data_IF_481621494751
#
_entry.id   IF_481621494751
#
_cell.length_a   1.000
_cell.length_b   1.000
_cell.length_c   1.000
_cell.angle_alpha   90.00
_cell.angle_beta   90.00
_cell.angle_gamma   90.00
#
_symmetry.space_group_name_H-M   'P 1'
#
loop_
_entity.id
_entity.type
_entity.pdbx_description
1 polymer ?
#
# COMPACT_ATOMS: atom_id res chain seq x y z
N UNK A 1 65.94 42.18 -8.25
CA UNK A 1 66.63 42.67 -8.48
C UNK A 1 67.01 42.79 -6.57
N UNK A 2 67.81 42.04 -6.17
CA UNK A 2 68.19 42.08 -4.42
C UNK A 2 67.31 42.03 -3.68
N UNK A 3 67.34 41.30 -2.12
CA UNK A 3 67.72 40.44 -1.30
C UNK A 3 67.91 40.78 0.17
N UNK A 4 68.30 39.60 1.18
CA UNK A 4 68.50 39.66 2.51
C UNK A 4 66.93 40.44 3.31
N UNK A 5 66.97 40.29 4.37
CA UNK A 5 67.04 38.44 5.08
C UNK A 5 66.42 38.51 6.78
N UNK A 6 66.43 37.63 7.89
CA UNK A 6 66.57 36.31 7.52
C UNK A 6 65.63 35.40 8.79
N UNK A 7 65.89 34.45 8.99
CA UNK A 7 65.78 33.29 10.39
C UNK A 7 64.55 33.16 10.88
N UNK A 8 64.17 31.99 11.56
CA UNK A 8 64.71 30.59 11.72
C UNK A 8 63.77 29.47 12.15
N UNK A 9 64.17 28.34 11.95
CA UNK A 9 63.61 27.37 13.21
C UNK A 9 61.99 26.59 12.12
N UNK A 10 62.82 25.38 11.97
CA UNK A 10 61.69 24.68 12.01
C UNK A 10 62.50 22.60 11.99
N UNK A 11 61.57 22.04 12.63
CA UNK A 11 62.01 20.48 12.98
C UNK A 11 61.52 19.41 12.96
N UNK A 12 61.82 18.52 11.93
CA UNK A 12 61.05 17.12 11.51
C UNK A 12 61.80 15.81 12.44
N UNK A 13 61.19 14.28 12.76
CA UNK A 13 61.73 12.96 12.51
C UNK A 13 60.93 12.16 13.24
N UNK A 14 60.62 10.98 13.12
CA UNK A 14 60.61 9.91 13.45
C UNK A 14 59.46 9.27 14.66
N UNK A 15 59.09 8.23 14.32
CA UNK A 15 59.06 6.60 15.18
C UNK A 15 59.90 6.09 15.73
N UNK A 16 59.98 4.80 17.14
CA UNK A 16 58.98 4.43 17.48
C UNK A 16 59.16 3.90 18.84
N UNK A 17 58.45 3.01 18.97
CA UNK A 17 58.65 2.05 19.94
C UNK A 17 57.27 1.70 21.06
N UNK A 18 56.64 0.45 21.62
CA UNK A 18 55.98 0.09 22.39
C UNK A 18 55.22 0.80 23.81
N UNK A 19 53.94 0.52 23.91
CA UNK A 19 53.50 0.48 25.68
C UNK A 19 54.15 -0.85 26.13
N UNK A 20 54.12 -1.21 27.60
CA UNK A 20 54.32 -2.45 27.98
C UNK A 20 53.16 -3.14 28.88
N UNK A 21 53.01 -3.67 29.75
CA UNK A 21 52.88 -4.37 30.97
C UNK A 21 52.51 -3.82 31.88
N UNK A 22 50.83 -4.32 32.77
CA UNK A 22 50.78 -5.47 33.00
C UNK A 22 48.91 -5.66 33.63
N UNK A 23 48.63 -6.75 33.62
CA UNK A 23 47.38 -6.52 34.32
C UNK A 23 47.13 -7.83 34.94
N UNK A 24 47.82 -8.03 36.29
CA UNK A 24 47.18 -9.03 37.34
C UNK A 24 45.39 -9.18 38.28
N UNK A 25 45.38 -10.08 38.33
CA UNK A 25 43.56 -10.57 38.79
C UNK A 25 42.69 -10.99 37.66
N UNK A 26 41.98 -12.02 38.04
CA UNK A 26 41.39 -12.98 38.70
C UNK A 26 41.17 -14.51 38.15
N UNK A 27 41.85 -15.34 38.06
CA UNK A 27 41.80 -17.12 37.68
C UNK A 27 40.79 -17.50 38.68
N UNK A 28 39.45 -18.21 38.08
CA UNK A 28 39.51 -19.12 39.09
C UNK A 28 39.78 -20.62 38.19
N UNK A 29 40.64 -21.28 38.89
CA UNK A 29 41.26 -22.42 38.59
C UNK A 29 40.78 -23.02 38.80
N UNK A 30 40.02 -24.68 38.39
CA UNK A 30 40.00 -26.09 38.36
C UNK A 30 40.29 -26.73 36.98
N UNK A 31 41.07 -28.00 36.68
CA UNK A 31 41.79 -28.64 36.05
C UNK A 31 40.55 -29.41 35.31
N UNK A 32 41.21 -29.77 33.63
CA UNK A 32 40.70 -31.42 32.93
C UNK A 32 41.69 -30.37 31.61
N UNK A 33 43.28 -31.24 32.02
CA UNK A 33 43.71 -32.14 30.82
C UNK A 33 43.92 -31.09 29.30
N UNK A 34 45.43 -30.99 29.58
CA UNK A 34 45.71 -30.32 28.31
C UNK A 34 46.19 -31.34 27.18
N UNK A 35 45.70 -32.93 27.40
CA UNK A 35 45.67 -33.39 26.30
C UNK A 35 44.80 -33.88 25.31
N UNK A 36 43.51 -33.26 25.47
CA UNK A 36 42.65 -32.90 24.21
C UNK A 36 42.98 -31.72 23.18
N UNK A 37 44.03 -31.23 23.15
CA UNK A 37 44.23 -30.19 22.79
C UNK A 37 45.52 -30.99 21.25
N UNK A 38 46.56 -31.38 21.67
CA UNK A 38 47.54 -32.15 20.71
C UNK A 38 46.51 -33.10 20.21
N UNK A 39 45.72 -34.04 20.88
CA UNK A 39 44.68 -35.17 20.00
C UNK A 39 44.10 -34.47 18.63
N UNK A 40 43.44 -33.06 18.97
CA UNK A 40 43.11 -32.05 17.90
C UNK A 40 43.73 -32.09 16.63
N UNK A 41 45.20 -31.89 16.36
CA UNK A 41 46.57 -31.72 16.19
C UNK A 41 46.81 -33.17 15.37
N UNK A 42 47.16 -34.24 16.15
CA UNK A 42 47.20 -35.69 15.00
C UNK A 42 46.35 -35.86 14.63
N UNK A 43 45.17 -35.59 14.62
CA UNK A 43 43.99 -36.25 13.52
C UNK A 43 43.66 -35.82 12.33
N UNK A 44 45.13 -34.93 12.10
CA UNK A 44 45.04 -34.39 10.70
C UNK A 44 45.80 -35.27 9.42
N UNK A 45 46.09 -36.41 9.58
CA UNK A 45 46.94 -37.50 9.19
C UNK A 45 45.68 -38.10 7.74
N UNK A 46 45.05 -36.55 6.97
CA UNK A 46 44.12 -36.84 6.18
C UNK A 46 44.58 -35.05 4.94
N UNK A 47 45.79 -34.63 5.27
CA UNK A 47 46.09 -33.59 4.58
C UNK A 47 47.11 -34.28 3.38
N UNK A 48 47.48 -35.00 3.93
CA UNK A 48 49.46 -35.27 3.24
C UNK A 48 49.42 -36.06 1.48
N UNK A 49 48.14 -35.76 1.05
CA UNK A 49 47.81 -36.46 -0.68
C UNK A 49 47.20 -35.08 -1.65
N UNK A 50 46.92 -33.82 -0.95
CA UNK A 50 46.68 -32.36 -1.39
C UNK A 50 47.70 -32.32 -2.33
N UNK A 51 47.33 -32.64 -3.61
CA UNK A 51 49.10 -32.03 -4.32
C UNK A 51 48.72 -30.79 -5.41
N UNK A 52 49.75 -29.96 -6.01
CA UNK A 52 49.48 -28.38 -6.57
C UNK A 52 48.92 -28.85 -7.78
N UNK A 53 48.24 -30.38 -8.07
CA UNK A 53 47.61 -30.25 -9.52
C UNK A 53 46.34 -30.60 -9.27
N UNK A 54 46.49 -31.22 -7.68
CA UNK A 54 44.45 -31.20 -7.17
C UNK A 54 44.01 -29.37 -7.00
N UNK A 55 44.69 -28.40 -6.18
CA UNK A 55 45.10 -27.04 -6.14
C UNK A 55 44.34 -26.70 -7.77
N UNK A 56 44.97 -27.23 -8.71
CA UNK A 56 45.39 -26.50 -9.60
C UNK A 56 43.67 -27.11 -11.12
N UNK A 57 43.66 -28.50 -10.39
CA UNK A 57 42.43 -28.86 -11.02
C UNK A 57 40.84 -28.56 -10.49
N UNK A 58 40.80 -28.26 -9.36
CA UNK A 58 39.55 -27.53 -8.41
C UNK A 58 39.54 -26.18 -9.23
N UNK A 59 40.33 -25.48 -9.17
CA UNK A 59 40.40 -23.76 -9.69
C UNK A 59 39.74 -23.40 -11.39
N UNK A 60 40.48 -25.03 -11.94
CA UNK A 60 40.10 -24.45 -13.27
C UNK A 60 38.88 -25.04 -13.31
N UNK A 61 38.31 -26.13 -12.63
CA UNK A 61 37.28 -26.61 -12.69
C UNK A 61 35.85 -25.72 -12.17
N UNK A 62 36.16 -25.08 -11.06
CA UNK A 62 35.29 -24.06 -10.61
C UNK A 62 35.40 -23.02 -12.03
N UNK A 63 36.16 -22.46 -12.75
CA UNK A 63 36.53 -21.89 -13.33
C UNK A 63 35.61 -22.19 -15.03
N UNK A 64 35.89 -23.34 -15.09
CA UNK A 64 34.96 -23.93 -16.13
C UNK A 64 33.34 -24.09 -15.95
N UNK A 65 33.31 -24.70 -14.69
CA UNK A 65 31.37 -24.29 -14.29
C UNK A 65 30.86 -22.86 -14.34
N UNK A 66 31.79 -21.71 -13.58
CA UNK A 66 31.76 -20.66 -14.14
C UNK A 66 31.20 -20.19 -15.53
N UNK A 67 32.64 -20.73 -16.81
CA UNK A 67 32.30 -20.13 -18.08
C UNK A 67 31.02 -20.64 -18.86
N UNK A 68 30.41 -22.46 -18.47
CA UNK A 68 29.25 -22.98 -19.02
C UNK A 68 27.90 -22.38 -18.13
N UNK A 69 28.54 -22.27 -16.87
CA UNK A 69 27.15 -21.47 -16.26
C UNK A 69 27.14 -19.97 -17.02
N UNK A 70 27.91 -19.49 -16.88
CA UNK A 70 27.78 -17.87 -18.39
C UNK A 70 27.66 -18.50 -19.76
N UNK A 71 28.27 -19.24 -20.56
CA UNK A 71 27.84 -19.64 -21.64
C UNK A 71 26.51 -20.14 -21.77
N UNK A 72 25.71 -21.12 -20.46
CA UNK A 72 24.43 -20.94 -20.93
C UNK A 72 23.70 -19.91 -20.41
N UNK A 73 24.06 -18.88 -19.53
CA UNK A 73 23.26 -18.32 -19.59
C UNK A 73 23.02 -17.21 -20.92
N UNK A 74 24.41 -16.97 -21.49
CA UNK A 74 24.33 -16.44 -23.10
C UNK A 74 23.50 -17.37 -23.70
N UNK A 75 23.29 -18.53 -23.58
CA UNK A 75 22.60 -19.56 -24.73
C UNK A 75 20.74 -19.28 -24.63
N UNK A 76 20.91 -18.92 -23.24
CA UNK A 76 19.81 -18.73 -22.75
C UNK A 76 18.82 -17.21 -23.07
N UNK A 77 19.44 -16.09 -23.01
CA UNK A 77 19.26 -15.17 -23.19
C UNK A 77 19.12 -14.89 -24.97
N UNK A 78 19.80 -15.66 -25.56
CA UNK A 78 19.98 -15.30 -26.89
C UNK A 78 18.93 -15.84 -27.86
N UNK A 79 18.39 -17.07 -27.12
CA UNK A 79 17.35 -17.75 -27.35
C UNK A 79 16.18 -17.95 -26.86
N UNK A 80 15.99 -16.32 -25.81
CA UNK A 80 14.49 -15.57 -25.43
C UNK A 80 14.86 -14.01 -26.68
N UNK A 81 15.76 -13.87 -26.74
CA UNK A 81 16.06 -12.64 -27.65
C UNK A 81 15.40 -13.51 -29.29
N UNK A 82 16.08 -14.60 -29.63
CA UNK A 82 15.72 -15.59 -30.72
C UNK A 82 14.22 -14.99 -30.65
N UNK A 83 13.23 -15.77 -29.42
CA UNK A 83 11.91 -16.24 -29.18
C UNK A 83 11.14 -14.44 -29.39
N UNK A 84 11.58 -13.46 -28.68
CA UNK A 84 11.09 -12.20 -29.06
C UNK A 84 11.02 -11.52 -29.92
N UNK A 85 11.68 -12.13 -31.12
CA UNK A 85 12.13 -11.53 -32.22
C UNK A 85 11.68 -12.26 -33.09
N UNK A 86 11.07 -13.32 -33.18
CA UNK A 86 9.93 -14.11 -33.88
C UNK A 86 8.59 -14.02 -33.90
N UNK A 87 8.10 -13.03 -32.58
CA UNK A 87 6.76 -12.51 -32.50
C UNK A 87 6.46 -10.88 -32.08
N UNK A 88 6.55 -10.29 -32.97
CA UNK A 88 6.69 -8.95 -33.08
C UNK A 88 5.19 -8.27 -32.64
N UNK A 89 5.41 -7.89 -30.97
CA UNK A 89 4.25 -7.67 -30.09
C UNK A 89 4.77 -7.83 -28.55
N UNK A 90 5.66 -8.37 -27.79
CA UNK A 90 5.72 -8.51 -26.63
C UNK A 90 6.88 -8.38 -25.96
N UNK A 91 7.07 -7.25 -24.96
CA UNK A 91 7.90 -7.25 -24.28
C UNK A 91 8.86 -8.43 -23.41
N UNK A 92 10.11 -9.18 -23.44
CA UNK A 92 10.71 -9.97 -22.62
C UNK A 92 10.23 -9.46 -21.32
N UNK A 93 9.90 -10.03 -19.90
CA UNK A 93 9.64 -9.94 -18.38
C UNK A 93 8.55 -10.18 -17.93
N UNK A 94 7.13 -10.09 -18.92
CA UNK A 94 5.90 -10.39 -18.04
C UNK A 94 4.70 -11.61 -18.63
N UNK A 95 5.43 -12.57 -18.48
CA UNK A 95 4.56 -13.71 -19.03
C UNK A 95 5.11 -14.86 -18.09
N UNK A 96 4.80 -15.44 -17.00
CA UNK A 96 5.47 -16.77 -16.53
C UNK A 96 4.81 -17.75 -17.14
N UNK A 97 5.46 -18.66 -17.63
CA UNK A 97 4.69 -19.94 -18.25
C UNK A 97 3.94 -20.96 -17.58
N UNK A 98 3.03 -20.42 -16.81
CA UNK A 98 1.66 -21.06 -15.90
C UNK A 98 0.89 -20.39 -16.67
N UNK A 99 1.03 -19.47 -17.21
CA UNK A 99 0.01 -18.72 -17.77
C UNK A 99 -0.60 -19.73 -19.41
N UNK A 100 0.06 -21.04 -19.45
CA UNK A 100 -0.46 -20.92 -20.88
C UNK A 100 -0.76 -22.65 -20.44
N UNK A 101 -0.51 -23.38 -19.16
CA UNK A 101 -1.17 -24.39 -18.88
C UNK A 101 -2.68 -24.69 -18.38
N UNK A 102 -3.09 -23.72 -17.40
CA UNK A 102 -3.95 -23.25 -17.10
C UNK A 102 -4.50 -24.00 -15.97
N UNK A 103 -3.49 -24.69 -15.37
CA UNK A 103 -3.36 -25.41 -14.15
C UNK A 103 -2.93 -23.97 -12.97
N UNK A 104 -3.79 -22.88 -13.07
CA UNK A 104 -3.54 -22.23 -11.69
C UNK A 104 -4.19 -23.66 -10.20
N UNK A 105 -2.39 -23.42 -9.59
CA UNK A 105 -3.18 -24.12 -8.00
C UNK A 105 -4.50 -23.89 -7.04
N UNK A 106 -4.87 -24.86 -6.95
CA UNK A 106 -6.86 -24.27 -6.43
C UNK A 106 -6.16 -23.52 -4.80
N UNK A 107 -6.48 -22.06 -5.40
CA UNK A 107 -6.39 -21.64 -3.79
C UNK A 107 -7.80 -21.64 -3.43
N UNK A 108 -7.53 -22.43 -2.17
CA UNK A 108 -9.14 -22.42 -1.49
C UNK A 108 -10.56 -21.98 -2.02
N UNK A 109 -11.32 -22.38 -3.25
CA UNK A 109 -12.05 -22.13 -3.63
C UNK A 109 -13.15 -22.78 -2.82
N UNK A 110 -13.65 -22.17 -1.54
CA UNK A 110 -14.74 -22.43 -1.22
C UNK A 110 -14.91 -22.65 0.62
N UNK A 111 -14.29 -22.44 1.15
CA UNK A 111 -14.28 -22.08 2.74
C UNK A 111 -14.93 -20.34 2.95
N UNK A 112 -16.32 -20.80 2.94
CA UNK A 112 -17.21 -19.58 3.22
C UNK A 112 -16.92 -19.13 4.67
N UNK A 113 -16.71 -17.82 5.28
CA UNK A 113 -16.16 -17.32 6.61
C UNK A 113 -17.52 -17.79 7.08
N UNK A 114 -16.96 -18.92 8.79
CA UNK A 114 -17.15 -19.47 9.53
C UNK A 114 -18.19 -18.51 10.38
N UNK A 115 -19.18 -19.04 11.30
CA UNK A 115 -20.35 -18.14 11.95
C UNK A 115 -19.31 -17.11 12.45
N UNK A 116 -18.60 -17.52 13.38
CA UNK A 116 -17.29 -16.69 14.63
C UNK A 116 -16.79 -15.15 13.49
N UNK A 117 -16.51 -15.79 11.91
CA UNK A 117 -15.90 -14.71 11.09
C UNK A 117 -16.94 -13.45 11.09
N UNK A 118 -17.95 -14.13 10.84
CA UNK A 118 -18.70 -13.13 10.02
C UNK A 118 -19.65 -12.36 11.83
N UNK A 119 -19.73 -13.13 12.69
CA UNK A 119 -20.36 -12.05 13.64
C UNK A 119 -19.02 -10.94 14.31
N UNK A 120 -17.98 -11.59 14.16
CA UNK A 120 -16.96 -10.54 14.24
C UNK A 120 -16.89 -9.58 13.14
N UNK A 121 -17.39 -9.49 11.93
CA UNK A 121 -17.62 -9.22 10.71
C UNK A 121 -18.74 -7.97 11.36
N UNK A 122 -19.63 -8.44 11.63
CA UNK A 122 -20.66 -7.30 12.08
C UNK A 122 -20.60 -7.00 13.33
N UNK A 123 -19.62 -7.60 14.38
CA UNK A 123 -19.61 -6.25 15.25
C UNK A 123 -18.62 -5.58 15.26
N UNK A 124 -17.41 -5.65 14.44
CA UNK A 124 -16.55 -4.22 13.83
C UNK A 124 -17.35 -3.47 13.04
N UNK A 125 -18.14 -3.22 12.38
CA UNK A 125 -18.73 -2.71 11.53
C UNK A 125 -19.72 -1.82 12.21
N UNK A 126 -20.42 -2.33 13.36
CA UNK A 126 -21.04 -1.75 14.18
C UNK A 126 -20.48 -0.56 15.06
N UNK A 127 -18.95 -1.26 15.64
CA UNK A 127 -18.77 -0.45 16.44
C UNK A 127 -17.57 0.76 15.70
N UNK A 128 -17.54 0.23 14.41
CA UNK A 128 -16.76 1.36 13.24
C UNK A 128 -17.74 2.39 13.22
N UNK A 129 -19.19 2.10 12.97
CA UNK A 129 -20.32 3.01 12.61
C UNK A 129 -20.68 3.68 13.98
N UNK A 130 -20.50 3.34 14.73
CA UNK A 130 -20.62 3.69 16.49
C UNK A 130 -19.71 5.16 16.27
N UNK A 131 -18.76 4.54 16.56
CA UNK A 131 -17.60 5.66 16.69
C UNK A 131 -17.76 7.06 15.17
N UNK A 132 -17.77 6.24 14.49
CA UNK A 132 -18.07 7.19 13.36
C UNK A 132 -19.48 8.15 13.60
N UNK A 133 -20.49 7.72 13.86
CA UNK A 133 -21.77 8.88 14.88
C UNK A 133 -21.33 9.43 15.59
N UNK A 134 -20.71 8.75 16.67
CA UNK A 134 -20.19 9.64 18.29
C UNK A 134 -19.39 10.76 17.76
N UNK A 135 -18.17 10.41 16.84
CA UNK A 135 -17.09 11.80 16.46
C UNK A 135 -17.85 12.91 15.73
N UNK A 136 -18.83 12.65 14.81
CA UNK A 136 -19.62 13.27 14.28
C UNK A 136 -20.67 14.42 15.18
N UNK A 137 -20.84 13.72 16.08
CA UNK A 137 -22.11 14.45 17.50
C UNK A 137 -20.98 15.00 18.09
N UNK A 138 -19.69 14.91 18.39
CA UNK A 138 -18.59 15.80 19.08
C UNK A 138 -18.18 17.00 18.21
N UNK A 139 -18.54 17.02 17.01
CA UNK A 139 -18.09 18.12 16.08
C UNK A 139 -17.18 18.24 14.88
N UNK A 140 -17.55 18.67 13.74
CA UNK A 140 -16.78 18.50 12.65
C UNK A 140 -15.15 18.51 12.66
N UNK A 141 -14.63 19.42 13.41
CA UNK A 141 -12.77 18.91 13.65
C UNK A 141 -13.02 17.31 14.27
N UNK A 142 -13.67 17.05 15.00
CA UNK A 142 -13.14 15.69 15.58
C UNK A 142 -13.46 14.54 14.34
N UNK A 143 -14.54 14.91 13.58
CA UNK A 143 -14.76 13.84 12.57
C UNK A 143 -13.42 14.44 11.28
N UNK A 144 -13.28 15.45 10.92
CA UNK A 144 -12.36 15.78 10.17
C UNK A 144 -10.79 15.53 10.39
N UNK A 145 -10.45 15.16 12.14
CA UNK A 145 -9.15 14.45 12.58
C UNK A 145 -9.07 13.09 11.75
N UNK A 146 -10.99 12.64 12.28
CA UNK A 146 -10.80 10.80 12.20
C UNK A 146 -10.58 10.75 10.57
N UNK A 147 -11.29 11.62 9.56
CA UNK A 147 -10.55 11.44 8.07
C UNK A 147 -9.51 11.21 7.58
N UNK A 148 -8.33 12.76 8.13
CA UNK A 148 -7.22 12.58 8.29
C UNK A 148 -6.43 11.32 8.47
N UNK A 149 -6.61 11.04 9.40
CA UNK A 149 -5.81 10.03 10.60
C UNK A 149 -6.34 8.32 9.68
N UNK A 150 -7.44 8.08 9.35
CA UNK A 150 -7.94 7.26 8.11
C UNK A 150 -7.15 7.31 7.06
N UNK A 151 -7.41 8.65 6.71
CA UNK A 151 -6.79 8.54 5.48
C UNK A 151 -4.91 8.09 5.54
N UNK A 152 -4.23 8.70 6.53
CA UNK A 152 -2.46 8.32 6.57
C UNK A 152 -2.53 6.64 6.71
N UNK A 153 -3.57 5.85 7.87
CA UNK A 153 -3.67 4.71 7.84
C UNK A 153 -4.03 4.41 6.86
N UNK A 154 -4.62 4.24 6.08
CA UNK A 154 -5.06 3.10 4.51
C UNK A 154 -3.67 3.86 3.26
N UNK A 155 -2.89 4.98 3.34
CA UNK A 155 -2.17 5.28 2.71
C UNK A 155 -1.16 4.63 2.92
N UNK A 156 -0.50 4.54 4.51
CA UNK A 156 0.04 3.80 4.58
C UNK A 156 -0.30 2.11 4.86
N UNK A 157 -1.21 1.54 4.64
CA UNK A 157 -1.01 -0.16 4.39
C UNK A 157 -0.98 0.03 2.97
N UNK A 158 -1.50 0.91 2.05
CA UNK A 158 -1.04 0.56 0.47
C UNK A 158 0.64 0.75 0.25
N UNK A 159 1.38 1.72 0.85
CA UNK A 159 2.56 1.70 0.58
C UNK A 159 3.47 0.69 1.49
N UNK A 160 2.74 0.07 2.19
CA UNK A 160 2.94 -1.07 3.40
C UNK A 160 2.91 -2.33 1.54
N UNK A 161 1.42 -2.69 1.33
CA UNK A 161 1.12 -3.79 -0.18
C UNK A 161 2.49 -3.36 -1.07
N UNK A 162 2.42 -2.55 -1.46
CA UNK A 162 3.23 -1.82 -2.60
C UNK A 162 5.05 -2.16 -2.24
N UNK A 163 5.53 -2.14 -1.37
CA UNK A 163 6.57 -2.99 -0.49
C UNK A 163 6.67 -4.35 -0.50
N UNK A 164 5.51 -4.71 -0.23
CA UNK A 164 5.34 -6.35 -0.34
C UNK A 164 5.47 -6.57 -1.80
N UNK A 165 4.60 -6.21 -2.35
CA UNK A 165 5.32 -6.38 -3.87
C UNK A 165 6.70 -5.77 -4.49
N UNK A 166 7.60 -5.52 -3.62
CA UNK A 166 8.68 -5.40 -4.44
C UNK A 166 9.15 -3.82 -5.00
N UNK A 167 7.77 -2.55 -5.12
CA UNK A 167 8.05 -1.25 -5.21
C UNK A 167 8.23 -0.34 -4.34
N UNK A 168 9.75 0.15 -4.09
CA UNK A 168 10.14 1.12 -3.54
C UNK A 168 9.46 2.49 -3.28
N UNK A 169 7.99 3.03 -2.91
CA UNK A 169 7.17 4.51 -3.44
C UNK A 169 8.04 5.20 -2.18
N UNK A 170 7.95 6.55 -2.68
CA UNK A 170 8.36 7.76 -1.47
C UNK A 170 7.52 8.18 -0.36
N UNK A 171 7.29 7.33 0.23
CA UNK A 171 6.42 6.93 1.51
C UNK A 171 6.02 8.53 2.33
N UNK A 172 7.30 9.03 2.91
CA UNK A 172 7.72 10.28 3.19
C UNK A 172 7.15 11.21 2.61
N UNK A 173 7.40 11.84 1.34
CA UNK A 173 6.67 12.49 0.56
C UNK A 173 5.76 12.27 -0.12
N UNK A 174 4.67 11.08 -0.05
CA UNK A 174 3.04 10.49 -0.31
C UNK A 174 2.50 11.48 1.10
N UNK A 175 3.31 10.90 2.50
CA UNK A 175 2.71 11.28 3.44
C UNK A 175 2.25 13.01 3.56
N UNK A 176 3.54 13.50 2.95
CA UNK A 176 3.77 14.77 3.13
C UNK A 176 2.58 15.82 2.35
N UNK A 177 2.62 15.06 1.28
CA UNK A 177 1.44 15.37 -0.02
C UNK A 177 0.26 14.94 0.69
N UNK A 178 -0.19 13.87 1.02
CA UNK A 178 -1.62 13.53 1.93
C UNK A 178 -1.98 14.54 2.70
N UNK A 179 -0.57 15.23 4.06
CA UNK A 179 -1.27 15.94 4.97
C UNK A 179 -1.94 17.39 4.34
N UNK A 180 -0.40 17.92 3.19
CA UNK A 180 -0.82 18.95 2.45
C UNK A 180 -1.98 18.99 1.81
N UNK A 181 -2.55 18.45 1.15
CA UNK A 181 -3.78 18.05 0.50
C UNK A 181 -4.88 18.16 1.28
N UNK A 182 -5.02 17.62 2.31
CA UNK A 182 -6.12 17.31 3.55
C UNK A 182 -6.01 18.69 4.09
N UNK A 183 -5.55 19.03 4.62
CA UNK A 183 -5.21 20.89 4.74
C UNK A 183 -5.35 21.85 4.14
N UNK A 184 -4.92 21.46 3.24
CA UNK A 184 -5.48 22.21 2.10
C UNK A 184 -6.79 22.10 1.47
N UNK A 185 -7.70 21.27 1.66
CA UNK A 185 -9.04 21.27 1.96
C UNK A 185 -9.64 21.67 3.26
N UNK A 186 -9.05 21.40 4.14
CA UNK A 186 -9.88 21.96 5.62
C UNK A 186 -9.76 23.27 5.60
N UNK A 187 -8.26 23.81 5.74
CA UNK A 187 -8.01 25.40 5.96
C UNK A 187 -8.26 26.98 4.97
N UNK A 188 -9.06 26.42 3.28
CA UNK A 188 -8.85 27.02 1.97
C UNK A 188 -10.35 27.39 2.13
N UNK A 189 -10.55 28.49 1.58
CA UNK A 189 -12.34 28.79 1.26
C UNK A 189 -12.04 28.57 0.15
N UNK A 190 -11.33 28.01 -0.99
CA UNK A 190 -11.61 27.54 -1.98
C UNK A 190 -10.92 26.53 -2.13
N UNK A 191 -11.41 24.95 -1.92
CA UNK A 191 -10.59 24.17 -1.41
C UNK A 191 -10.25 23.10 -2.34
N UNK A 192 -11.13 23.06 -3.46
CA UNK A 192 -10.69 22.44 -4.82
C UNK A 192 -9.25 23.13 -5.45
N UNK A 193 -8.74 24.67 -5.47
CA UNK A 193 -8.03 25.29 -6.42
C UNK A 193 -6.60 25.16 -4.83
N UNK A 194 -7.01 24.88 -3.70
CA UNK A 194 -5.77 24.50 -2.79
C UNK A 194 -5.51 23.22 -2.77
N UNK A 195 -6.08 22.02 -3.04
CA UNK A 195 -5.94 20.94 -3.01
C UNK A 195 -5.64 20.52 -4.71
N UNK A 196 -6.08 21.45 -5.70
CA UNK A 196 -4.89 20.98 -6.88
C UNK A 196 -3.54 22.00 -6.86
N UNK A 197 -3.08 22.71 -6.02
CA UNK A 197 -1.98 23.47 -5.92
C UNK A 197 -1.50 22.34 -4.95
N UNK A 198 -2.40 21.77 -3.68
CA UNK A 198 -1.09 20.86 -3.09
C UNK A 198 -0.44 20.13 -3.76
N UNK A 199 -1.65 18.98 -4.62
CA UNK A 199 -1.22 18.07 -4.99
C UNK A 199 -0.40 18.14 -6.43
N UNK A 200 -0.20 19.84 -7.06
CA UNK A 200 0.50 19.77 -8.08
C UNK A 200 1.74 20.26 -7.57
N UNK A 201 1.95 20.79 -6.45
CA UNK A 201 3.43 21.02 -5.72
C UNK A 201 3.47 19.65 -5.01
N UNK A 202 3.28 18.69 -4.72
CA UNK A 202 3.32 17.06 -4.16
C UNK A 202 4.34 16.56 -5.59
N UNK A 203 3.35 16.60 -6.52
CA UNK A 203 4.08 16.15 -7.92
C UNK A 203 5.36 16.47 -8.73
N UNK A 204 5.09 18.03 -8.35
CA UNK A 204 6.78 18.05 -8.84
C UNK A 204 7.80 17.62 -7.60
N UNK A 205 7.53 17.78 -5.95
CA UNK A 205 8.53 17.63 -5.45
C UNK A 205 9.13 15.96 -5.69
N UNK A 206 8.14 15.30 -5.94
CA UNK A 206 8.69 14.20 -5.93
C UNK A 206 9.38 13.57 -7.49
N UNK A 207 8.57 14.62 -8.59
CA UNK A 207 9.69 14.39 -9.59
C UNK A 207 10.78 14.69 -9.45
N UNK A 208 10.69 15.96 -8.77
CA UNK A 208 12.07 16.99 -8.52
C UNK A 208 13.48 16.01 -8.27
N UNK A 209 12.70 14.96 -6.94
CA UNK A 209 13.38 14.55 -5.82
C UNK A 209 13.77 13.07 -6.48
N UNK A 210 13.31 12.50 -7.54
CA UNK A 210 13.83 10.94 -8.61
C UNK A 210 14.70 11.88 -9.52
N UNK A 211 14.69 12.68 -9.63
CA UNK A 211 15.62 13.70 -10.98
C UNK A 211 16.87 13.90 -10.64
N UNK A 212 16.95 14.25 -8.99
CA UNK A 212 18.13 14.29 -8.17
C UNK A 212 18.68 13.31 -7.40
N UNK A 213 17.96 12.68 -7.16
CA UNK A 213 18.26 11.06 -6.36
C UNK A 213 18.01 10.13 -7.43
N UNK A 214 18.81 9.53 -8.18
CA UNK A 214 19.14 8.12 -9.23
C UNK A 214 18.18 7.02 -8.31
N UNK A 215 17.36 6.24 -8.68
CA UNK A 215 16.82 5.24 -7.89
C UNK A 215 16.38 4.03 -8.67
N UNK A 216 16.57 2.88 -8.65
CA UNK A 216 15.47 1.78 -9.46
C UNK A 216 14.46 2.26 -9.76
N UNK A 217 13.74 1.50 -11.08
CA UNK A 217 12.44 2.14 -11.11
C UNK A 217 11.56 3.49 -10.67
N UNK A 218 12.27 4.41 -10.92
CA UNK A 218 12.36 6.07 -10.21
C UNK A 218 10.81 6.37 -11.01
N UNK A 219 10.65 6.40 -12.70
CA UNK A 219 8.83 6.48 -13.03
C UNK A 219 8.10 5.94 -12.30
N UNK A 220 7.93 4.56 -11.85
CA UNK A 220 7.25 3.65 -11.43
C UNK A 220 6.62 3.78 -10.30
N UNK A 221 7.90 4.13 -8.99
CA UNK A 221 7.79 4.45 -7.87
C UNK A 221 7.28 5.82 -7.61
N UNK A 222 7.93 6.59 -8.39
CA UNK A 222 7.44 8.25 -8.40
C UNK A 222 5.59 8.10 -8.40
N UNK A 223 5.15 6.86 -10.14
CA UNK A 223 3.70 6.94 -9.86
C UNK A 223 3.04 6.44 -9.13
N UNK A 224 2.97 5.32 -8.60
CA UNK A 224 2.65 4.67 -7.27
C UNK A 224 2.47 5.49 -6.16
N UNK A 225 3.76 6.44 -5.92
CA UNK A 225 3.71 7.26 -4.55
C UNK A 225 2.85 8.15 -4.95
N UNK A 226 2.43 9.10 -6.11
CA UNK A 226 1.59 9.99 -6.82
C UNK A 226 0.48 9.43 -6.51
N UNK A 227 -0.09 8.54 -6.94
CA UNK A 227 -1.28 7.46 -7.15
C UNK A 227 -1.72 7.12 -5.60
N UNK A 228 -1.30 7.06 -4.95
CA UNK A 228 -1.60 6.66 -3.74
C UNK A 228 -1.98 8.27 -2.84
N UNK A 229 -1.22 8.85 -2.96
CA UNK A 229 -1.53 10.43 -2.74
C UNK A 229 -2.93 10.69 -3.16
N UNK A 230 -3.03 10.85 -4.54
CA UNK A 230 -4.50 11.15 -5.12
C UNK A 230 -5.42 10.05 -4.82
N UNK A 231 -5.72 9.05 -5.45
CA UNK A 231 -6.43 7.66 -5.01
C UNK A 231 -6.96 7.58 -3.77
N UNK A 232 -5.97 7.87 -2.34
CA UNK A 232 -6.29 7.43 -0.91
C UNK A 232 -6.60 9.53 -0.21
N UNK A 233 -5.69 9.75 0.17
CA UNK A 233 -5.88 11.18 0.60
C UNK A 233 -6.62 12.39 -0.11
N UNK A 234 -6.54 12.45 -1.62
CA UNK A 234 -6.76 13.14 -2.67
C UNK A 234 -8.59 12.84 -2.43
N UNK A 235 -9.12 11.99 -2.72
CA UNK A 235 -10.27 11.39 -2.82
C UNK A 235 -11.12 12.10 -1.72
N UNK A 236 -10.65 11.36 -0.17
CA UNK A 236 -11.21 11.29 1.08
C UNK A 236 -11.11 13.08 1.77
N UNK A 237 -9.91 14.02 0.84
CA UNK A 237 -9.99 14.90 0.74
C UNK A 237 -11.17 16.07 0.65
N UNK A 238 -12.00 15.61 -0.40
CA UNK A 238 -13.18 15.69 -0.25
C UNK A 238 -14.48 16.10 0.47
N UNK A 239 -14.22 15.35 1.71
CA UNK A 239 -15.27 15.13 2.89
C UNK A 239 -14.82 16.71 3.57
N UNK A 240 -13.86 16.70 3.85
CA UNK A 240 -13.51 18.29 4.62
C UNK A 240 -14.35 19.49 4.51
N UNK A 241 -14.75 20.03 3.09
CA UNK A 241 -15.63 21.13 3.15
C UNK A 241 -17.12 20.63 3.19
N UNK A 242 -17.05 19.00 3.14
CA UNK A 242 -18.87 18.70 3.39
C UNK A 242 -18.88 18.81 4.59
N UNK A 243 -17.49 18.33 5.74
CA UNK A 243 -17.15 18.92 7.03
C UNK A 243 -17.21 19.57 7.90
N UNK A 244 -16.88 21.05 6.93
CA UNK A 244 -16.98 22.51 7.45
C UNK A 244 -18.66 23.30 6.96
N UNK A 245 -19.26 22.19 6.38
CA UNK A 245 -20.70 22.98 6.15
C UNK A 245 -21.39 23.04 7.55
N UNK A 246 -22.31 24.22 7.36
CA UNK A 246 -23.02 24.16 8.40
C UNK A 246 -24.39 23.01 8.89
N UNK A 247 -24.24 21.97 7.45
CA UNK A 247 -25.31 21.03 7.12
C UNK A 247 -24.52 19.72 7.28
N UNK A 248 -23.23 19.58 8.10
CA UNK A 248 -22.30 18.44 7.89
C UNK A 248 -22.37 16.96 8.39
N UNK A 249 -23.40 17.40 9.70
CA UNK A 249 -23.62 16.29 10.16
C UNK A 249 -24.34 15.67 9.28
N UNK A 250 -25.27 16.06 8.93
CA UNK A 250 -26.93 15.45 7.68
C UNK A 250 -25.84 14.60 6.19
N UNK A 251 -25.35 16.15 5.82
CA UNK A 251 -24.42 15.57 4.48
C UNK A 251 -23.46 13.74 4.61
N UNK A 252 -22.68 14.33 5.76
CA UNK A 252 -22.21 12.82 5.90
C UNK A 252 -22.60 11.59 6.42
N UNK A 253 -23.64 12.03 7.15
CA UNK A 253 -25.24 11.18 7.58
C UNK A 253 -25.68 10.30 6.38
N UNK A 254 -25.91 11.26 5.23
CA UNK A 254 -26.37 10.61 4.05
C UNK A 254 -25.50 9.98 3.17
N UNK A 255 -24.00 10.31 3.44
CA UNK A 255 -23.02 9.88 2.16
C UNK A 255 -22.80 8.14 3.22
N UNK A 256 -22.62 7.99 4.48
CA UNK A 256 -22.36 7.16 5.17
C UNK A 256 -23.29 5.75 5.46
N UNK A 257 -24.42 6.91 5.82
CA UNK A 257 -25.74 5.36 5.96
C UNK A 257 -26.35 4.91 4.68
N UNK A 258 -26.29 5.76 3.73
CA UNK A 258 -26.55 5.12 2.53
C UNK A 258 -25.84 4.01 1.60
N UNK A 259 -24.35 4.92 1.63
CA UNK A 259 -23.55 3.48 1.24
C UNK A 259 -23.50 2.22 2.27
N UNK A 260 -23.51 2.28 3.80
CA UNK A 260 -23.57 0.97 3.98
C UNK A 260 -24.89 0.42 4.46
N UNK A 261 -25.73 0.54 3.98
CA UNK A 261 -27.13 0.04 3.92
C UNK A 261 -27.18 -0.42 2.16
N UNK A 262 -26.59 0.55 1.57
CA UNK A 262 -25.83 -0.29 -0.35
C UNK A 262 -25.33 -1.30 0.01
N UNK A 263 -24.46 -1.36 1.03
CA UNK A 263 -23.50 -3.01 0.95
C UNK A 263 -23.90 -3.81 1.64
N UNK A 264 -24.74 -3.87 2.73
CA UNK A 264 -25.50 -4.28 3.08
C UNK A 264 -26.87 -4.99 2.36
N UNK A 265 -27.29 -4.54 1.72
CA UNK A 265 -28.22 -5.14 0.63
C UNK A 265 -27.68 -5.41 -0.40
N UNK A 266 -26.60 -5.44 -0.51
CA UNK A 266 -25.77 -5.90 -2.10
C UNK A 266 -25.80 -7.39 -1.38
N UNK A 267 -24.58 -7.44 -0.46
CA UNK A 267 -24.41 -8.51 0.50
C UNK A 267 -25.53 -9.66 0.69
N UNK A 268 -27.14 -9.23 1.67
CA UNK A 268 -27.78 -9.82 1.78
C UNK A 268 -28.65 -10.35 0.86
N UNK A 269 -28.87 -9.61 -0.34
CA UNK A 269 -29.37 -10.40 -2.02
C UNK A 269 -28.50 -10.72 -3.02
N UNK A 270 -27.23 -10.60 -2.56
CA UNK A 270 -26.83 -11.24 -3.52
C UNK A 270 -26.50 -12.36 -3.15
N UNK A 271 -26.14 -12.61 -1.22
CA UNK A 271 -25.60 -14.13 -0.63
C UNK A 271 -27.32 -15.11 -0.96
N UNK A 272 -27.84 -14.56 -1.18
CA UNK A 272 -29.30 -15.43 -1.41
C UNK A 272 -29.73 -15.62 -2.53
N UNK A 273 -29.84 -14.48 -3.12
CA UNK A 273 -30.36 -14.83 -4.70
C UNK A 273 -29.27 -14.52 -5.74
N UNK A 274 -28.10 -14.73 -6.00
CA UNK A 274 -26.94 -14.35 -6.20
C UNK A 274 -26.66 -15.58 -7.90
N UNK A 275 -27.02 -15.20 -9.14
CA UNK A 275 -26.36 -16.60 -9.85
C UNK A 275 -25.52 -15.76 -11.03
N UNK A 276 -26.28 -14.61 -11.27
CA UNK A 276 -24.92 -13.24 -12.42
C UNK A 276 -23.73 -12.44 -11.60
N UNK A 277 -22.78 -13.20 -11.83
CA UNK A 277 -21.40 -12.76 -11.18
C UNK A 277 -21.09 -11.40 -12.38
N UNK A 278 -20.67 -9.77 -11.59
CA UNK A 278 -21.29 -8.95 -12.11
C UNK A 278 -19.03 -8.93 -12.82
N UNK A 279 -18.29 -8.90 -12.32
CA UNK A 279 -17.10 -8.99 -12.30
C UNK A 279 -15.93 -10.31 -12.32
N UNK A 280 -16.54 -11.38 -12.26
CA UNK A 280 -15.63 -12.52 -12.51
C UNK A 280 -14.46 -12.60 -12.15
N UNK A 281 -13.43 -11.41 -12.93
CA UNK A 281 -11.85 -12.07 -12.86
C UNK A 281 -11.46 -10.57 -11.94
N UNK A 282 -12.08 -9.62 -11.34
CA UNK A 282 -11.95 -9.00 -10.06
C UNK A 282 -12.13 -9.28 -8.57
N UNK A 283 -13.73 -9.63 -9.14
CA UNK A 283 -14.64 -9.94 -7.42
C UNK A 283 -15.39 -11.12 -7.74
N UNK A 284 -14.97 -12.11 -7.77
CA UNK A 284 -15.86 -13.68 -8.05
C UNK A 284 -17.07 -13.73 -6.91
N UNK A 285 -17.18 -12.45 -5.98
CA UNK A 285 -18.64 -12.71 -5.03
C UNK A 285 -19.56 -11.85 -5.02
N UNK A 286 -19.16 -10.44 -6.39
CA UNK A 286 -19.86 -9.89 -6.56
C UNK A 286 -21.31 -10.23 -7.56
N UNK A 287 -22.91 -9.98 -7.34
CA UNK A 287 -23.68 -10.74 -7.91
C UNK A 287 -24.33 -9.40 -8.88
N UNK A 288 -25.04 -9.64 -10.21
CA UNK A 288 -25.46 -8.29 -10.42
C UNK A 288 -27.36 -8.37 -9.54
N UNK A 289 -27.75 -9.64 -9.14
CA UNK A 289 -29.05 -9.34 -8.40
C UNK A 289 -28.64 -8.88 -6.99
N UNK A 290 -27.30 -8.67 -6.33
CA UNK A 290 -26.57 -8.30 -5.34
C UNK A 290 -27.05 -6.62 -5.62
N UNK A 291 -26.45 -6.08 -6.52
CA UNK A 291 -26.47 -4.56 -7.04
C UNK A 291 -27.46 -3.95 -7.31
N UNK A 292 -28.49 -5.08 -8.19
CA UNK A 292 -29.66 -4.40 -7.64
C UNK A 292 -30.69 -4.36 -6.39
N UNK A 293 -30.43 -5.06 -5.65
CA UNK A 293 -30.48 -5.69 -4.32
C UNK A 293 -30.22 -4.21 -3.21
N UNK A 294 -29.02 -4.19 -3.59
CA UNK A 294 -28.19 -2.98 -2.94
C UNK A 294 -29.02 -1.31 -3.30
N UNK A 295 -29.08 -1.02 -5.02
CA UNK A 295 -29.88 0.14 -5.40
C UNK A 295 -31.53 0.36 -4.35
N UNK A 296 -32.35 -1.03 -4.70
CA UNK A 296 -33.40 -0.82 -4.02
C UNK A 296 -33.30 -0.82 -2.34
N UNK A 297 -32.55 -0.81 -1.65
CA UNK A 297 -32.31 -0.90 0.03
C UNK A 297 -31.77 1.18 -0.11
N UNK A 298 -30.76 1.39 -1.00
CA UNK A 298 -30.56 2.88 -0.69
C UNK A 298 -31.41 3.33 -0.94
N UNK A 299 -32.30 3.57 -1.79
CA UNK A 299 -33.71 4.09 -2.18
C UNK A 299 -34.34 4.01 -1.46
N UNK A 300 -35.09 2.81 -1.18
CA UNK A 300 -35.95 2.62 -0.08
C UNK A 300 -35.50 3.28 2.07
N UNK A 301 -34.04 3.33 2.16
CA UNK A 301 -33.38 4.06 2.98
C UNK A 301 -33.43 5.76 2.73
N UNK A 302 -33.15 5.85 1.57
CA UNK A 302 -33.47 7.73 1.72
C UNK A 302 -34.72 7.98 1.65
N UNK A 303 -35.75 7.06 0.85
CA UNK A 303 -37.11 7.37 0.98
C UNK A 303 -37.57 7.62 2.54
N UNK A 304 -37.53 6.83 3.04
CA UNK A 304 -37.70 6.67 4.88
C UNK A 304 -37.01 7.59 5.45
N UNK A 305 -35.89 7.48 5.45
CA UNK A 305 -34.94 9.08 5.80
C UNK A 305 -35.25 10.49 5.91
N UNK A 306 -35.79 10.43 4.44
CA UNK A 306 -36.16 11.20 4.08
C UNK A 306 -37.99 12.37 5.17
N UNK A 307 -38.61 10.83 5.30
CA UNK A 307 -39.86 11.05 5.79
C UNK A 307 -39.74 11.65 7.00
N UNK A 308 -39.03 11.18 7.69
CA UNK A 308 -38.45 11.81 9.41
C UNK A 308 -37.24 12.91 9.27
N UNK A 309 -37.09 13.32 8.45
CA UNK A 309 -36.21 15.08 7.90
C UNK A 309 -34.52 14.75 8.80
N UNK A 310 -34.44 13.27 8.43
CA UNK A 310 -32.92 12.95 9.12
C UNK A 310 -31.75 13.28 8.09
N UNK A 311 -31.90 13.78 7.17
CA UNK A 311 -30.74 14.33 6.38
C UNK A 311 -31.12 16.01 6.31
N UNK A 312 -31.98 16.64 6.83
CA UNK A 312 -32.34 18.26 6.94
C UNK A 312 -32.48 18.95 5.33
N UNK A 313 -32.34 17.72 4.44
CA UNK A 313 -32.78 18.19 3.29
C UNK A 313 -34.02 17.51 2.25
N UNK A 314 -34.86 17.54 1.28
CA UNK A 314 -35.89 17.13 0.98
C UNK A 314 -35.79 15.77 0.16
N UNK A 315 -36.95 15.04 -0.14
CA UNK A 315 -36.92 13.71 -0.95
C UNK A 315 -35.97 13.72 -2.03
N UNK A 316 -36.11 14.50 -3.06
CA UNK A 316 -35.62 15.03 -4.38
C UNK A 316 -33.88 14.86 -4.17
N UNK A 317 -33.71 15.36 -3.16
CA UNK A 317 -31.98 15.52 -2.38
C UNK A 317 -31.80 14.25 -2.05
N UNK A 318 -32.72 13.38 -1.33
CA UNK A 318 -32.51 12.40 -0.96
C UNK A 318 -32.29 11.14 -1.54
N UNK A 319 -33.00 10.91 -2.73
CA UNK A 319 -33.20 10.22 -3.72
C UNK A 319 -31.87 10.12 -4.69
N UNK A 320 -31.85 11.54 -5.20
CA UNK A 320 -30.64 11.85 -5.86
C UNK A 320 -29.36 11.65 -5.25
N UNK A 321 -28.87 11.59 -3.45
CA UNK A 321 -27.82 10.99 -3.03
C UNK A 321 -27.87 8.90 -2.95
N UNK A 322 -28.66 8.59 -3.32
CA UNK A 322 -29.26 7.02 -2.98
C UNK A 322 -28.68 6.89 -4.50
N UNK A 323 -29.52 7.68 -5.52
CA UNK A 323 -28.71 7.60 -7.25
C UNK A 323 -27.39 7.60 -7.68
N UNK A 324 -26.48 8.42 -6.67
CA UNK A 324 -25.64 8.70 -7.05
C UNK A 324 -24.12 7.31 -6.02
N UNK A 325 -25.02 7.72 -4.89
CA UNK A 325 -24.03 6.13 -3.96
C UNK A 325 -24.13 4.59 -4.35
N UNK A 326 -25.40 4.42 -5.32
CA UNK A 326 -25.78 3.18 -6.01
C UNK A 326 -24.89 3.05 -6.84
N UNK A 327 -24.42 3.92 -7.79
CA UNK A 327 -23.69 3.96 -9.02
C UNK A 327 -22.36 4.09 -8.81
N UNK A 328 -21.65 5.14 -7.92
CA UNK A 328 -20.06 4.55 -7.36
C UNK A 328 -20.03 4.02 -6.31
N UNK A 329 -20.30 3.32 -5.29
CA UNK A 329 -20.18 2.79 -4.20
C UNK A 329 -19.29 1.33 -4.70
N UNK A 330 -20.08 0.72 -5.88
CA UNK A 330 -19.69 -0.42 -6.59
C UNK A 330 -18.63 -0.27 -7.32
N UNK A 331 -18.33 0.57 -8.01
CA UNK A 331 -17.22 1.25 -9.40
C UNK A 331 -15.76 1.73 -8.20
N UNK A 332 -16.09 1.91 -6.39
CA UNK A 332 -14.97 1.96 -5.66
C UNK A 332 -14.31 0.73 -5.25
N UNK A 333 -15.32 -0.07 -4.58
CA UNK A 333 -14.62 -1.77 -4.42
C UNK A 333 -14.15 -2.40 -5.61
N UNK A 334 -14.25 -2.02 -7.28
CA UNK A 334 -13.95 -2.72 -7.85
C UNK A 334 -12.56 -1.89 -8.56
N UNK A 335 -12.45 -0.70 -8.21
CA UNK A 335 -11.38 0.22 -8.21
C UNK A 335 -10.19 -0.39 -7.28
N UNK A 336 -10.71 -0.78 -6.10
CA UNK A 336 -9.83 -1.14 -5.06
C UNK A 336 -9.32 -3.20 -5.64
N UNK A 337 -10.45 -3.64 -5.94
CA UNK A 337 -10.02 -5.12 -6.31
C UNK A 337 -9.46 -5.17 -7.68
N UNK A 338 -9.29 -4.23 -8.13
CA UNK A 338 -8.22 -3.88 -9.59
C UNK A 338 -6.35 -3.90 -8.97
N UNK A 339 -6.98 -2.86 -7.92
CA UNK A 339 -5.70 -2.49 -7.15
C UNK A 339 -4.72 -3.86 -6.74
N UNK A 340 -5.36 -4.47 -5.94
CA UNK A 340 -5.45 -5.82 -5.78
C UNK A 340 -5.15 -6.91 -5.96
N UNK A 341 -5.42 -7.23 -7.27
CA UNK A 341 -5.14 -7.93 -8.46
C UNK A 341 -3.68 -7.67 -9.15
N UNK A 342 -3.54 -6.51 -9.39
CA UNK A 342 -2.53 -5.99 -10.04
C UNK A 342 -0.80 -6.01 -8.95
N UNK A 343 -1.31 -5.90 -7.93
CA UNK A 343 -0.05 -6.32 -6.43
C UNK A 343 0.17 -7.55 -6.62
N UNK A 344 -1.07 -8.67 -6.89
CA UNK A 344 -1.16 -10.13 -6.80
C UNK A 344 -1.56 -10.40 -5.20
N UNK A 345 -1.89 -9.15 -4.02
CA UNK A 345 -2.77 -9.55 -2.86
C UNK A 345 -3.96 -9.83 -2.90
N UNK A 346 -4.62 -10.30 -1.15
CA UNK A 346 -5.74 -10.81 -1.12
C UNK A 346 -6.68 -9.46 -0.72
N UNK A 347 -5.63 -9.01 0.65
CA UNK A 347 -6.11 -7.95 1.43
C UNK A 347 -5.10 -6.97 1.72
N UNK A 348 -5.44 -5.94 1.60
CA UNK A 348 -4.35 -4.42 1.40
C UNK A 348 -3.63 -4.53 2.87
N UNK A 349 -4.14 -4.47 4.09
CA UNK A 349 -3.56 -4.38 4.98
C UNK A 349 -4.52 -5.82 6.00
N UNK A 350 -3.45 -5.73 7.42
CA UNK A 350 -4.44 -6.56 9.06
C UNK A 350 -4.74 -5.76 9.81
N UNK A 351 -4.60 -4.40 9.55
CA UNK A 351 -5.09 -3.45 10.72
C UNK A 351 -6.00 -3.80 11.53
N UNK A 352 -7.04 -4.51 11.10
CA UNK A 352 -8.50 -4.72 11.97
C UNK A 352 -8.92 -6.18 11.35
N UNK A 353 -8.88 -6.64 13.09
CA UNK A 353 -8.84 -8.16 13.07
C UNK A 353 -10.17 -8.62 12.35
N UNK A 354 -9.84 -9.40 11.38
CA UNK A 354 -10.89 -10.55 10.75
C UNK A 354 -11.32 -9.61 9.87
N UNK A 355 -11.21 -8.12 9.31
CA UNK A 355 -11.55 -7.24 8.37
C UNK A 355 -10.92 -6.82 7.05
N UNK A 356 -9.56 -7.39 6.70
CA UNK A 356 -8.57 -6.60 6.22
C UNK A 356 -7.88 -5.51 6.54
N UNK A 357 -7.92 -4.46 5.53
CA UNK A 357 -7.17 -2.92 6.12
C UNK A 357 -8.29 -1.94 6.36
N UNK A 358 -8.14 -0.81 7.10
CA UNK A 358 -8.87 0.19 6.71
C UNK A 358 -8.75 0.31 5.23
N UNK A 359 -7.76 1.03 4.21
CA UNK A 359 -8.55 1.22 3.03
C UNK A 359 -9.81 -0.15 2.35
N UNK A 360 -9.56 -1.08 2.96
CA UNK A 360 -10.78 -2.40 2.28
C UNK A 360 -11.60 -1.98 3.08
N UNK A 361 -12.20 -1.10 3.94
CA UNK A 361 -13.17 -0.13 3.88
C UNK A 361 -13.83 0.99 4.05
N UNK A 362 -12.78 1.58 3.06
CA UNK A 362 -12.79 3.20 2.95
C UNK A 362 -12.93 2.71 1.03
N UNK A 363 -12.90 1.89 0.25
CA UNK A 363 -12.93 1.15 -0.87
C UNK A 363 -13.97 2.23 -1.67
N UNK A 364 -15.16 1.81 -0.67
CA UNK A 364 -16.66 2.53 -1.63
C UNK A 364 -16.68 3.83 -0.99
N UNK A 365 -15.98 4.66 -0.23
CA UNK A 365 -16.08 5.50 0.38
C UNK A 365 -15.28 6.67 -0.47
N UNK A 366 -13.96 5.80 -0.90
CA UNK A 366 -13.32 7.05 -2.02
C UNK A 366 -14.05 6.82 -3.23
N UNK A 367 -14.75 6.58 -3.43
CA UNK A 367 -15.82 7.17 -4.63
C UNK A 367 -17.02 7.89 -4.37
N UNK A 368 -17.50 7.26 -3.14
CA UNK A 368 -18.98 8.22 -3.11
C UNK A 368 -18.56 9.77 -2.57
N UNK A 369 -17.57 9.81 -1.48
CA UNK A 369 -17.33 11.43 -0.98
C UNK A 369 -16.96 11.84 -1.96
N UNK A 370 -16.57 12.35 -3.27
CA UNK A 370 -16.25 13.07 -4.51
C UNK A 370 -17.99 13.72 -5.10
N UNK A 371 -17.92 12.36 -5.23
CA UNK A 371 -19.55 12.52 -5.97
C UNK A 371 -20.77 13.11 -4.94
N UNK A 372 -20.54 12.59 -4.00
CA UNK A 372 -21.59 13.22 -3.13
C UNK A 372 -21.31 14.97 -2.75
N UNK A 373 -19.52 15.51 -2.45
CA UNK A 373 -19.46 16.81 -2.55
C UNK A 373 -19.98 17.71 -3.86
N UNK A 374 -19.48 16.91 -4.92
CA UNK A 374 -20.38 17.15 -6.40
C UNK A 374 -21.70 17.45 -6.58
N UNK A 375 -22.56 16.49 -5.69
CA UNK A 375 -23.68 16.76 -5.74
C UNK A 375 -24.30 17.73 -4.75
N UNK A 376 -23.38 17.76 -3.94
CA UNK A 376 -24.19 18.57 -3.04
C UNK A 376 -24.12 20.48 -3.09
N UNK A 377 -22.91 20.51 -3.28
CA UNK A 377 -22.79 21.99 -4.96
C UNK A 377 -23.47 21.93 -5.42
N UNK A 378 -23.85 21.23 -6.57
CA UNK A 378 -24.99 21.39 -7.75
C UNK A 378 -26.70 21.49 -6.94
N UNK A 379 -26.90 20.98 -5.58
CA UNK A 379 -27.98 20.96 -5.49
C UNK A 379 -28.18 22.64 -3.76
N UNK A 380 -27.18 23.18 -4.18
CA UNK A 380 -27.33 24.13 -3.32
C UNK A 380 -26.59 24.10 -1.80
N UNK A 381 -26.22 22.67 -1.27
CA UNK A 381 -25.92 22.65 0.38
C UNK A 381 -24.90 22.78 0.65
N UNK A 382 -23.96 22.95 -0.55
CA UNK A 382 -22.62 23.67 -0.17
C UNK A 382 -22.35 24.89 -1.14
N UNK A 383 -21.34 26.21 -0.40
CA UNK A 383 -20.73 27.06 -1.01
C UNK A 383 -20.03 27.24 -0.98
#
# INVERSE_FOLDING_TARGET
MSEHQDESGGEVVAFPGQPSDDPERDLPGNGRDVEDFEDFLTGASMLDDFTSDDYLSATTEEYRDLAEAIAKASQEDVEMQAVAASMPGLEPGLVGFDDVTGEQPAADAGAGPGPSDTLVRAATGVVLLAVILALLALGGGWFALLVAVLALVALGEFYSTLRGAGHVPLALFGFLGAIAVLSASWFSDRPLAAMATALGGTIVVILFWYALVPRRNPLENASFTIFGVIWVAGLLSFAMPIIRSPQSRQLIIAIVVLTALFDAGSYFVGRSFGRILLAPNLSPSKTLEGLVGGVIVAFVAAFGLSLISWFGFGLGGALWTAAIISLFAPLGDLAESLVKRALGVKDMGALLPGHGGIIDRLDSYLFTIPVGYVLFLWLGYLS
#
